data_IF_802302092376
#
_entry.id   IF_802302092376
#
_cell.length_a   1.000
_cell.length_b   1.000
_cell.length_c   1.000
_cell.angle_alpha   90.00
_cell.angle_beta   90.00
_cell.angle_gamma   90.00
#
_symmetry.space_group_name_H-M   'P 1'
#
loop_
_entity.id
_entity.type
_entity.pdbx_description
1 polymer ?
#
# COMPACT_ATOMS: atom_id res chain seq x y z
N UNK A 1 -16.21 -45.05 39.00
CA UNK A 1 -17.37 -44.00 39.52
C UNK A 1 -16.74 -43.10 38.97
N UNK A 2 -16.96 -42.37 37.41
CA UNK A 2 -16.24 -41.29 37.31
C UNK A 2 -17.59 -40.68 36.64
N UNK A 3 -17.23 -39.30 37.39
CA UNK A 3 -18.53 -38.26 37.17
C UNK A 3 -18.16 -37.56 36.07
N UNK A 4 -19.03 -37.84 35.01
CA UNK A 4 -18.90 -36.20 33.87
C UNK A 4 -19.82 -35.48 34.29
N UNK A 5 -18.89 -34.22 34.10
CA UNK A 5 -19.04 -33.23 34.53
C UNK A 5 -19.89 -32.13 32.81
N UNK A 6 -21.53 -32.19 32.73
CA UNK A 6 -22.19 -31.65 31.79
C UNK A 6 -21.98 -30.44 31.53
N UNK A 7 -21.71 -29.53 30.66
CA UNK A 7 -21.53 -27.70 30.37
C UNK A 7 -23.00 -27.46 30.44
N UNK A 8 -23.14 -26.01 31.38
CA UNK A 8 -24.38 -25.25 31.71
C UNK A 8 -25.03 -24.73 30.62
N UNK A 9 -26.14 -24.75 30.46
CA UNK A 9 -26.85 -24.63 29.56
C UNK A 9 -27.71 -22.86 29.59
N UNK A 10 -27.21 -22.64 28.33
CA UNK A 10 -27.91 -21.14 27.47
C UNK A 10 -29.45 -21.16 27.07
N UNK A 11 -30.00 -20.17 28.13
CA UNK A 11 -31.50 -20.00 27.88
C UNK A 11 -31.97 -19.67 26.22
N UNK A 12 -32.70 -20.44 25.33
CA UNK A 12 -33.15 -19.53 24.29
C UNK A 12 -33.75 -18.52 24.48
N UNK A 13 -33.82 -17.71 24.24
CA UNK A 13 -34.55 -16.60 23.85
C UNK A 13 -35.50 -16.68 22.56
N UNK A 14 -36.63 -17.03 22.34
CA UNK A 14 -37.46 -17.01 21.05
C UNK A 14 -38.19 -15.82 21.18
N UNK A 15 -38.09 -14.74 20.50
CA UNK A 15 -38.74 -13.70 19.43
C UNK A 15 -38.28 -13.88 18.07
N UNK A 16 -39.58 -14.59 17.38
CA UNK A 16 -39.93 -13.82 16.07
C UNK A 16 -40.33 -12.67 16.00
N UNK A 17 -39.85 -11.73 14.78
CA UNK A 17 -40.09 -10.85 13.99
C UNK A 17 -40.47 -11.33 12.51
N UNK A 18 -41.16 -11.35 11.96
CA UNK A 18 -41.31 -11.29 10.46
C UNK A 18 -41.56 -9.80 10.81
N UNK A 19 -40.99 -9.05 9.50
CA UNK A 19 -41.34 -7.95 8.98
C UNK A 19 -39.86 -7.47 7.73
N UNK A 20 -40.35 -8.30 6.65
CA UNK A 20 -39.43 -6.87 5.82
C UNK A 20 -39.78 -5.93 5.05
N UNK A 21 -38.96 -5.08 5.32
CA UNK A 21 -39.61 -3.42 4.18
C UNK A 21 -38.95 -3.40 3.02
N UNK A 22 -40.27 -3.67 2.10
CA UNK A 22 -39.74 -3.31 0.52
C UNK A 22 -38.35 -2.20 0.37
N UNK A 23 -37.47 -2.56 -0.78
CA UNK A 23 -36.77 -1.90 -1.26
C UNK A 23 -37.42 -0.81 -2.42
N UNK A 24 -37.51 0.29 -1.72
CA UNK A 24 -37.93 1.87 -2.24
C UNK A 24 -36.57 2.00 -3.11
N UNK A 25 -36.53 2.45 -4.32
CA UNK A 25 -35.77 2.56 -4.82
C UNK A 25 -35.24 4.28 -4.53
N UNK A 26 -33.71 4.48 -4.50
CA UNK A 26 -33.23 5.42 -4.36
C UNK A 26 -32.64 5.66 -5.75
N UNK A 27 -33.20 6.82 -6.68
CA UNK A 27 -32.43 7.65 -7.71
C UNK A 27 -30.96 8.07 -8.40
N UNK A 28 -31.32 7.54 -9.70
CA UNK A 28 -29.78 7.37 -10.30
C UNK A 28 -29.08 8.46 -9.98
N UNK A 29 -27.76 8.40 -9.66
CA UNK A 29 -26.84 9.46 -10.09
C UNK A 29 -26.30 9.23 -10.97
N UNK A 30 -25.60 9.76 -11.95
CA UNK A 30 -25.34 9.44 -13.87
C UNK A 30 -24.05 9.07 -13.31
N UNK A 31 -24.01 7.72 -13.83
CA UNK A 31 -22.30 7.26 -13.75
C UNK A 31 -21.88 7.53 -15.31
N UNK A 32 -20.40 8.39 -14.98
CA UNK A 32 -20.12 8.59 -16.35
C UNK A 32 -19.15 7.09 -16.45
N UNK A 33 -19.81 6.32 -17.49
CA UNK A 33 -19.06 5.35 -18.10
C UNK A 33 -18.46 6.01 -19.15
N UNK A 34 -16.77 6.04 -18.74
CA UNK A 34 -16.29 5.97 -20.23
C UNK A 34 -15.92 4.57 -20.47
N UNK A 35 -16.79 4.29 -21.16
CA UNK A 35 -16.69 3.43 -22.46
C UNK A 35 -15.64 3.06 -22.94
N UNK A 36 -14.72 2.14 -22.36
CA UNK A 36 -13.56 1.34 -23.09
C UNK A 36 -13.75 0.77 -24.81
N UNK A 37 -13.73 1.33 -25.69
CA UNK A 37 -14.30 2.11 -27.05
C UNK A 37 -13.84 0.83 -27.79
N UNK A 38 -14.03 -0.24 -28.17
CA UNK A 38 -13.83 -1.45 -29.43
C UNK A 38 -12.29 -0.75 -30.10
N UNK A 39 -11.53 -1.27 -30.54
CA UNK A 39 -10.63 -1.25 -31.54
C UNK A 39 -10.90 -0.98 -32.92
N UNK A 40 -11.52 -0.09 -33.63
CA UNK A 40 -11.33 -0.55 -35.35
C UNK A 40 -9.99 -0.93 -35.79
N UNK A 41 -10.09 -2.08 -36.31
CA UNK A 41 -9.23 -2.45 -37.19
C UNK A 41 -8.84 -1.51 -38.46
N UNK A 42 -7.96 -0.81 -38.49
CA UNK A 42 -7.91 -0.05 -39.84
C UNK A 42 -6.35 -0.51 -40.31
N UNK A 43 -5.96 -0.24 -41.72
CA UNK A 43 -4.64 -0.82 -42.10
C UNK A 43 -3.45 0.31 -41.31
N UNK A 44 -2.19 -0.35 -41.36
CA UNK A 44 -0.97 0.33 -41.03
C UNK A 44 -0.35 1.14 -41.97
N UNK A 45 -0.63 2.50 -42.05
CA UNK A 45 0.34 3.71 -42.92
C UNK A 45 1.54 3.60 -41.97
N UNK A 46 2.97 3.09 -42.22
CA UNK A 46 4.07 3.01 -42.28
C UNK A 46 4.99 4.63 -42.53
N UNK A 47 5.10 4.97 -41.28
CA UNK A 47 6.29 6.45 -41.33
C UNK A 47 6.51 6.53 -40.06
N UNK A 48 8.17 6.62 -39.50
CA UNK A 48 8.85 7.28 -39.17
C UNK A 48 9.29 6.18 -37.89
N UNK A 49 10.56 5.37 -37.94
CA UNK A 49 10.89 5.56 -36.74
C UNK A 49 12.07 6.47 -36.54
N UNK A 50 11.48 6.98 -35.43
CA UNK A 50 12.31 8.10 -34.33
C UNK A 50 12.31 8.03 -33.39
N UNK A 51 13.11 6.82 -32.65
CA UNK A 51 13.05 6.56 -31.17
C UNK A 51 13.33 8.35 -30.25
N UNK A 52 12.66 8.81 -29.60
CA UNK A 52 12.46 9.82 -28.94
C UNK A 52 13.71 9.63 -28.17
N UNK A 53 14.84 10.55 -28.27
CA UNK A 53 16.02 10.52 -27.55
C UNK A 53 15.71 11.49 -26.46
N UNK A 54 15.44 11.18 -25.21
CA UNK A 54 14.63 12.48 -24.17
C UNK A 54 14.98 11.96 -22.83
N UNK A 55 15.98 10.72 -22.45
CA UNK A 55 16.34 10.30 -21.19
C UNK A 55 16.91 11.59 -20.53
N UNK A 56 16.33 12.37 -19.69
CA UNK A 56 16.40 12.96 -18.31
C UNK A 56 16.78 12.16 -17.40
N UNK A 57 18.59 11.80 -17.21
CA UNK A 57 18.43 11.11 -16.13
C UNK A 57 18.29 12.22 -14.56
N UNK A 58 18.48 11.62 -13.38
CA UNK A 58 17.89 12.37 -12.76
C UNK A 58 18.73 13.96 -11.67
N UNK A 59 19.95 13.76 -12.99
CA UNK A 59 20.81 14.59 -12.71
C UNK A 59 19.99 16.04 -13.27
N UNK A 60 19.49 15.68 -14.06
CA UNK A 60 18.70 17.24 -14.51
C UNK A 60 17.27 17.57 -14.06
N UNK A 61 17.14 16.93 -12.74
CA UNK A 61 16.02 17.39 -12.46
C UNK A 61 16.00 18.81 -11.28
N UNK A 62 15.22 20.03 -11.71
CA UNK A 62 15.24 21.41 -11.05
C UNK A 62 14.51 20.84 -9.62
N UNK A 63 14.74 21.48 -8.58
CA UNK A 63 13.60 21.79 -7.38
C UNK A 63 12.85 22.71 -8.01
N UNK A 64 11.90 22.05 -7.10
CA UNK A 64 10.44 22.93 -6.96
C UNK A 64 10.70 24.22 -6.40
N UNK A 65 9.84 25.03 -6.90
CA UNK A 65 9.68 26.30 -6.55
C UNK A 65 9.45 26.66 -4.86
N UNK A 66 9.85 27.21 -4.01
CA UNK A 66 8.99 27.87 -2.51
C UNK A 66 7.84 27.90 -2.76
N UNK A 67 7.39 27.81 -1.47
CA UNK A 67 5.66 27.77 -1.75
C UNK A 67 5.41 26.59 -2.28
N UNK A 68 6.19 25.43 -2.51
CA UNK A 68 5.24 24.13 -3.66
C UNK A 68 4.55 23.26 -2.08
N UNK A 69 3.38 22.72 -2.58
CA UNK A 69 3.01 21.64 -2.11
C UNK A 69 3.14 20.63 -2.79
N UNK A 70 3.82 19.32 -2.76
CA UNK A 70 4.03 18.30 -3.12
C UNK A 70 3.51 16.75 -2.41
N UNK A 71 2.88 16.95 -3.06
CA UNK A 71 1.55 15.52 -2.72
C UNK A 71 2.11 14.32 -3.67
N UNK A 72 2.58 13.13 -3.12
CA UNK A 72 3.25 12.04 -3.78
C UNK A 72 2.32 11.16 -3.29
N UNK A 73 1.48 10.51 -4.85
CA UNK A 73 0.06 10.02 -4.80
C UNK A 73 0.01 8.17 -4.66
N UNK A 74 1.59 7.83 -5.07
CA UNK A 74 1.78 6.44 -5.38
C UNK A 74 1.98 6.26 -6.71
N UNK A 75 0.85 5.32 -7.36
CA UNK A 75 -0.07 4.12 -6.16
C UNK A 75 0.71 3.13 -5.46
N UNK A 76 -0.42 2.21 -5.14
CA UNK A 76 0.46 0.84 -4.49
C UNK A 76 1.47 0.21 -5.11
N UNK A 77 2.26 -0.29 -4.52
CA UNK A 77 3.65 -1.36 -4.86
C UNK A 77 4.44 -0.50 -5.59
N UNK A 78 4.82 0.61 -5.96
CA UNK A 78 5.10 1.40 -6.70
C UNK A 78 6.62 2.14 -5.87
N UNK A 79 6.79 1.56 -4.99
CA UNK A 79 8.13 1.96 -4.06
C UNK A 79 7.74 3.17 -2.87
N UNK A 80 6.68 3.55 -2.70
CA UNK A 80 5.74 4.08 -1.58
C UNK A 80 6.49 4.08 0.10
N UNK A 81 6.59 2.65 0.25
CA UNK A 81 6.72 2.61 1.77
C UNK A 81 8.34 3.12 1.81
N UNK A 82 9.30 3.10 0.62
CA UNK A 82 10.08 3.21 0.52
C UNK A 82 10.35 4.75 0.70
N UNK A 83 9.87 5.53 0.08
CA UNK A 83 9.84 6.90 0.07
C UNK A 83 9.64 7.73 1.20
N UNK A 84 8.17 7.19 1.64
CA UNK A 84 7.71 7.71 3.34
C UNK A 84 8.69 7.14 4.47
N UNK A 85 9.26 6.22 4.63
CA UNK A 85 10.13 5.51 5.30
C UNK A 85 11.52 6.70 5.53
N UNK A 86 11.81 6.90 4.00
CA UNK A 86 12.79 7.97 4.27
C UNK A 86 12.41 9.20 4.50
N UNK A 87 11.41 9.73 3.90
CA UNK A 87 11.05 11.12 4.02
C UNK A 87 10.80 11.18 6.03
N UNK A 88 10.00 10.36 6.19
CA UNK A 88 9.77 10.30 8.02
C UNK A 88 10.62 10.28 8.59
N UNK A 89 11.82 9.72 8.61
CA UNK A 89 13.40 9.55 9.27
C UNK A 89 13.92 10.70 9.37
N UNK A 90 13.76 11.44 7.97
CA UNK A 90 14.92 12.60 7.28
C UNK A 90 13.99 14.06 8.22
N UNK A 91 12.85 13.74 9.01
CA UNK A 91 12.18 14.99 9.22
C UNK A 91 13.01 16.37 9.32
N UNK A 92 13.80 16.12 10.52
CA UNK A 92 14.29 17.10 11.24
C UNK A 92 15.64 17.69 10.35
N UNK A 93 16.39 17.02 9.88
CA UNK A 93 17.51 17.35 8.57
C UNK A 93 16.92 17.33 7.58
N UNK A 94 15.75 17.55 6.74
CA UNK A 94 14.60 18.07 5.95
C UNK A 94 14.48 19.35 6.25
N UNK A 95 14.15 19.59 7.62
CA UNK A 95 13.44 21.23 7.94
C UNK A 95 14.53 22.16 8.09
N UNK A 96 15.72 21.64 8.21
CA UNK A 96 17.17 22.29 8.46
C UNK A 96 17.44 23.32 7.33
N UNK A 97 16.54 22.13 5.81
CA UNK A 97 16.83 22.55 4.13
C UNK A 97 15.21 23.52 4.02
N UNK A 98 14.53 23.89 4.79
CA UNK A 98 13.42 24.27 4.46
C UNK A 98 12.31 23.97 3.79
N UNK A 99 12.28 22.17 4.10
CA UNK A 99 11.27 21.14 4.02
C UNK A 99 10.62 20.64 4.99
N UNK A 100 9.01 20.34 4.89
CA UNK A 100 8.43 19.80 6.06
C UNK A 100 7.65 18.51 4.81
N UNK A 101 8.00 16.90 6.21
CA UNK A 101 7.06 16.19 5.61
C UNK A 101 6.19 16.44 6.61
N UNK A 102 4.45 16.16 5.75
CA UNK A 102 3.49 16.95 6.83
C UNK A 102 2.85 14.89 7.24
N UNK A 103 2.02 15.28 8.63
CA UNK A 103 1.32 14.00 9.27
C UNK A 103 2.98 13.61 10.37
N UNK A 104 1.97 13.44 11.62
CA UNK A 104 2.50 12.47 12.46
C UNK A 104 3.86 11.26 12.38
N UNK A 105 3.00 10.18 11.18
CA UNK A 105 3.38 9.11 11.68
C UNK A 105 4.15 8.98 10.24
N UNK A 106 4.27 7.62 9.33
CA UNK A 106 5.18 7.38 8.02
C UNK A 106 4.01 7.58 7.03
N UNK A 107 3.14 7.51 7.52
CA UNK A 107 2.37 7.57 6.35
C UNK A 107 0.82 8.06 6.52
N UNK A 108 0.14 9.20 6.04
CA UNK A 108 -1.23 9.75 6.30
C UNK A 108 -2.29 8.76 6.03
N UNK A 109 -2.63 7.85 6.49
CA UNK A 109 -3.40 6.99 6.17
C UNK A 109 -5.07 7.65 6.33
N UNK A 110 -5.03 7.58 7.78
CA UNK A 110 -6.02 7.92 8.19
C UNK A 110 -6.67 9.38 7.16
N UNK A 111 -5.74 10.26 7.59
CA UNK A 111 -6.22 11.72 6.44
C UNK A 111 -6.31 11.54 5.31
N UNK A 112 -5.74 10.14 4.41
CA UNK A 112 -5.92 10.14 2.98
C UNK A 112 -7.61 9.01 2.92
N UNK A 113 -7.14 8.53 3.31
CA UNK A 113 -8.62 7.50 3.74
C UNK A 113 -9.75 8.46 3.61
N UNK A 114 -10.11 9.16 4.95
CA UNK A 114 -10.78 10.21 5.28
C UNK A 114 -11.29 11.03 3.82
N UNK A 115 -10.41 11.81 3.34
CA UNK A 115 -10.57 12.59 2.12
C UNK A 115 -10.91 11.90 0.93
N UNK A 116 -10.53 10.77 0.68
CA UNK A 116 -10.98 9.72 -0.61
C UNK A 116 -12.04 9.09 -0.35
N UNK A 117 -12.96 8.70 0.38
CA UNK A 117 -14.02 7.81 1.25
C UNK A 117 -13.80 6.59 1.29
N UNK A 118 -12.48 6.14 0.92
CA UNK A 118 -12.25 4.74 0.76
C UNK A 118 -11.97 3.83 2.34
N UNK A 119 -13.14 4.44 2.99
CA UNK A 119 -13.83 4.03 4.85
C UNK A 119 -13.04 2.52 4.80
N UNK A 120 -13.64 1.75 3.83
CA UNK A 120 -13.89 0.00 3.84
C UNK A 120 -12.30 -0.58 4.20
N UNK A 121 -10.89 0.14 4.29
CA UNK A 121 -10.09 -0.27 4.74
C UNK A 121 -9.36 -0.25 5.66
N UNK A 122 -10.61 1.16 6.81
CA UNK A 122 -10.07 0.66 7.91
C UNK A 122 -10.63 -0.35 8.91
N UNK A 123 -11.48 -0.98 8.54
CA UNK A 123 -12.60 -2.24 9.04
C UNK A 123 -13.48 -1.82 9.63
N UNK A 124 -14.03 -1.11 8.60
CA UNK A 124 -15.94 -0.83 9.31
C UNK A 124 -15.62 0.70 10.17
N UNK A 125 -14.49 1.11 10.60
CA UNK A 125 -14.76 2.26 10.76
C UNK A 125 -14.44 3.00 9.86
N UNK A 126 -15.60 4.36 10.24
CA UNK A 126 -15.37 5.15 9.39
C UNK A 126 -14.15 6.73 9.88
N UNK A 127 -13.96 6.47 8.32
CA UNK A 127 -12.61 7.64 8.55
C UNK A 127 -12.99 8.86 9.01
N UNK A 128 -12.30 8.93 10.32
CA UNK A 128 -13.13 10.40 11.34
C UNK A 128 -12.36 11.47 10.42
N UNK A 129 -13.19 12.41 9.94
CA UNK A 129 -12.50 13.84 8.87
C UNK A 129 -11.75 14.77 9.37
N UNK A 130 -11.99 14.43 11.52
CA UNK A 130 -10.52 15.59 11.70
C UNK A 130 -9.26 14.81 11.52
N UNK A 131 -8.35 13.98 11.06
CA UNK A 131 -7.41 13.40 10.70
C UNK A 131 -6.99 14.19 9.36
N UNK A 132 -8.31 14.42 8.18
CA UNK A 132 -7.51 15.15 7.38
C UNK A 132 -7.61 16.80 7.59
N UNK A 133 -8.82 17.32 8.34
CA UNK A 133 -8.58 18.94 9.11
C UNK A 133 -7.13 18.82 9.98
N UNK A 134 -6.57 18.14 10.42
CA UNK A 134 -5.71 18.17 11.59
C UNK A 134 -4.39 17.88 10.19
N UNK A 135 -4.43 17.33 9.14
CA UNK A 135 -3.30 17.72 8.06
C UNK A 135 -3.03 19.09 7.11
N UNK A 136 -4.16 19.03 6.68
CA UNK A 136 -4.69 20.61 6.52
C UNK A 136 -4.11 21.34 7.29
N UNK A 137 -4.72 21.95 8.47
CA UNK A 137 -4.13 22.78 9.54
C UNK A 137 -2.56 22.45 9.81
N UNK A 138 -1.91 21.41 9.54
CA UNK A 138 -0.45 21.51 9.56
C UNK A 138 -0.07 22.17 8.42
N UNK A 139 -0.40 21.36 7.21
CA UNK A 139 0.06 21.97 5.71
C UNK A 139 0.14 23.75 5.66
N UNK A 140 -1.25 24.37 6.08
CA UNK A 140 -1.28 25.18 6.13
C UNK A 140 -0.71 26.25 7.17
N UNK A 141 -0.38 25.86 8.06
CA UNK A 141 0.92 26.53 9.48
C UNK A 141 1.86 26.39 8.95
N UNK A 142 2.89 25.40 7.92
CA UNK A 142 3.80 25.15 7.76
C UNK A 142 4.60 26.61 6.97
N UNK A 143 6.07 26.57 7.53
CA UNK A 143 6.76 28.17 7.24
C UNK A 143 7.78 27.34 6.42
N UNK A 144 7.60 25.85 6.18
CA UNK A 144 8.85 25.79 5.09
C UNK A 144 8.72 25.89 3.81
N UNK A 145 9.53 26.24 2.75
CA UNK A 145 9.49 26.56 1.35
C UNK A 145 9.16 25.07 0.76
N UNK A 146 9.08 24.26 1.17
CA UNK A 146 8.11 23.36 0.52
C UNK A 146 7.61 22.13 1.86
N UNK A 147 6.19 21.88 1.48
CA UNK A 147 5.69 20.39 2.27
C UNK A 147 5.45 19.68 1.36
N UNK A 148 5.58 18.39 2.22
CA UNK A 148 5.26 17.17 1.35
C UNK A 148 4.55 16.43 1.89
N UNK A 149 3.26 15.54 1.68
CA UNK A 149 2.42 15.21 1.68
C UNK A 149 2.84 13.93 1.15
N UNK A 150 2.33 12.27 1.60
CA UNK A 150 2.41 11.14 0.95
C UNK A 150 1.70 10.15 1.42
N UNK A 151 0.69 9.35 0.14
CA UNK A 151 -0.19 8.71 0.63
C UNK A 151 0.12 7.80 -0.67
N UNK A 152 -0.02 6.51 -0.64
CA UNK A 152 -0.33 5.63 -2.12
C UNK A 152 -2.09 5.70 -2.20
N UNK A 153 -3.01 5.94 -1.13
CA UNK A 153 -4.62 6.19 -1.08
C UNK A 153 -5.17 7.39 -1.57
N UNK A 154 -4.26 8.39 -1.83
CA UNK A 154 -4.31 9.63 -2.39
C UNK A 154 -4.65 9.57 -4.16
N UNK A 155 -4.25 8.09 -4.79
CA UNK A 155 -4.79 7.46 -5.98
C UNK A 155 -5.82 6.86 -6.13
N UNK A 156 -6.38 7.08 -4.93
CA UNK A 156 -7.92 6.51 -5.38
C UNK A 156 -8.77 7.63 -5.29
N UNK A 157 -8.20 9.16 -5.17
CA UNK A 157 -9.26 10.03 -4.73
C UNK A 157 -10.01 10.28 -6.22
N UNK A 158 -11.20 10.53 -6.25
CA UNK A 158 -12.38 11.00 -7.35
C UNK A 158 -11.74 12.52 -7.55
N UNK A 159 -12.71 13.16 -8.60
CA UNK A 159 -12.77 14.60 -9.02
C UNK A 159 -13.13 15.16 -7.47
N UNK A 160 -14.50 14.96 -6.70
CA UNK A 160 -14.60 15.91 -5.93
C UNK A 160 -13.38 15.39 -4.45
N UNK A 161 -13.03 14.52 -4.47
CA UNK A 161 -11.96 14.44 -3.74
C UNK A 161 -10.37 15.17 -3.91
N UNK A 162 -9.75 15.27 -5.44
CA UNK A 162 -8.94 15.78 -5.92
C UNK A 162 -9.11 17.21 -5.52
N UNK A 163 -10.59 17.46 -5.86
CA UNK A 163 -10.64 19.46 -6.20
C UNK A 163 -10.72 19.39 -4.23
N UNK A 164 -10.98 18.89 -3.60
CA UNK A 164 -11.01 19.21 -2.19
C UNK A 164 -9.27 18.97 -2.01
N UNK A 165 -8.79 18.29 -2.03
CA UNK A 165 -6.96 17.67 -1.74
C UNK A 165 -6.91 19.32 -2.23
N UNK A 166 -6.67 19.41 -3.04
CA UNK A 166 -6.22 20.67 -3.88
C UNK A 166 -6.31 21.92 -3.33
N UNK A 167 -7.77 22.21 -3.23
CA UNK A 167 -8.09 23.40 -2.39
C UNK A 167 -7.82 23.58 -0.91
N UNK A 168 -8.36 22.88 -0.18
CA UNK A 168 -7.99 22.33 1.26
C UNK A 168 -6.02 22.46 2.00
N UNK A 169 -5.58 21.99 0.97
CA UNK A 169 -3.93 22.08 1.34
C UNK A 169 -3.34 23.21 1.03
N UNK A 170 -5.10 24.04 0.25
CA UNK A 170 -4.00 25.65 0.38
C UNK A 170 -2.92 25.96 -0.34
N UNK A 171 -2.70 25.55 -1.81
CA UNK A 171 -1.37 25.12 -2.73
C UNK A 171 -1.63 26.23 -3.79
N UNK A 172 -0.86 27.51 -3.94
CA UNK A 172 -1.40 28.47 -4.12
C UNK A 172 -0.04 27.31 -5.91
N UNK A 173 0.29 26.41 -5.23
CA UNK A 173 1.94 25.81 -6.16
C UNK A 173 1.37 24.33 -5.75
N UNK A 174 0.43 23.57 -6.47
CA UNK A 174 0.45 21.87 -5.90
C UNK A 174 1.78 21.29 -6.57
N UNK A 175 1.94 20.31 -6.71
CA UNK A 175 2.84 19.89 -7.70
C UNK A 175 2.65 18.12 -7.24
N UNK A 176 2.10 17.56 -8.25
CA UNK A 176 2.19 15.62 -8.06
C UNK A 176 3.02 15.14 -8.42
N UNK A 177 3.54 14.08 -7.66
CA UNK A 177 4.46 13.16 -7.97
C UNK A 177 3.69 11.79 -7.95
N UNK A 178 3.47 11.16 -9.07
CA UNK A 178 3.39 10.04 -9.53
C UNK A 178 4.62 8.91 -9.14
N UNK A 179 4.42 7.90 -8.80
CA UNK A 179 5.88 6.67 -8.91
C UNK A 179 4.99 5.88 -9.76
N UNK A 180 5.35 5.28 -10.77
CA UNK A 180 4.83 4.11 -11.74
C UNK A 180 6.24 3.06 -11.37
N UNK A 181 5.44 1.46 -12.14
CA UNK A 181 5.92 0.71 -11.77
C UNK A 181 5.45 -0.57 -13.22
N UNK A 182 6.63 -0.90 -13.70
CA UNK A 182 5.19 -2.55 -14.89
C UNK A 182 4.53 -3.19 -14.15
N UNK A 183 3.56 -3.26 -14.67
CA UNK A 183 2.10 -3.42 -14.24
C UNK A 183 2.34 -5.23 -14.29
N UNK A 184 3.17 -5.91 -15.06
CA UNK A 184 3.58 -6.68 -14.81
C UNK A 184 4.48 -7.80 -13.45
N UNK A 185 5.18 -6.46 -12.43
CA UNK A 185 5.50 -6.33 -11.55
C UNK A 185 4.86 -6.73 -10.37
N UNK A 186 3.82 -5.75 -10.54
CA UNK A 186 2.75 -5.61 -9.77
C UNK A 186 1.80 -6.63 -9.06
N UNK A 187 1.18 -7.34 -10.06
CA UNK A 187 0.21 -7.95 -10.24
C UNK A 187 0.43 -9.27 -9.58
N UNK A 188 1.23 -9.63 -9.15
CA UNK A 188 1.31 -11.19 -7.72
C UNK A 188 1.49 -10.14 -6.47
N UNK A 189 2.30 -9.25 -6.18
CA UNK A 189 2.38 -8.44 -4.81
C UNK A 189 0.97 -7.76 -4.81
N UNK A 190 0.16 -7.37 -5.66
CA UNK A 190 -1.13 -6.96 -5.23
C UNK A 190 -2.25 -7.73 -5.29
N UNK A 191 -2.37 -9.07 -5.65
CA UNK A 191 -3.36 -10.03 -5.50
C UNK A 191 -2.81 -10.58 -4.11
N UNK A 192 -2.04 -10.78 -3.67
CA UNK A 192 -1.34 -10.65 -2.34
C UNK A 192 -1.70 -9.83 -1.16
N UNK A 193 -1.30 -8.73 -1.59
CA UNK A 193 -2.51 -7.50 -0.70
C UNK A 193 -3.51 -7.49 -0.63
N UNK A 194 -4.44 -7.94 -1.72
CA UNK A 194 -6.19 -8.46 -1.53
C UNK A 194 -6.31 -9.64 -0.88
N UNK A 195 -5.48 -10.72 -0.74
CA UNK A 195 -5.83 -11.75 0.32
C UNK A 195 -5.67 -11.51 1.01
N UNK A 196 -4.31 -10.76 1.87
CA UNK A 196 -4.55 -10.32 3.45
C UNK A 196 -5.34 -9.48 3.99
N UNK A 197 -6.07 -8.52 2.77
CA UNK A 197 -7.29 -8.18 3.15
C UNK A 197 -8.85 -8.89 2.83
N UNK A 198 -8.64 -9.79 2.68
CA UNK A 198 -10.17 -11.08 2.72
C UNK A 198 -10.17 -11.42 1.51
N UNK A 199 -9.57 -11.46 0.42
CA UNK A 199 -9.75 -11.54 -0.79
C UNK A 199 -10.03 -13.00 -0.46
N UNK A 200 -10.73 -13.29 -1.67
CA UNK A 200 -11.04 -15.18 -1.60
C UNK A 200 -11.08 -15.69 -3.21
N UNK A 201 -10.64 -15.29 -3.81
CA UNK A 201 -10.20 -15.56 -5.76
C UNK A 201 -8.97 -15.89 -5.32
N UNK A 202 -8.98 -16.96 -5.99
CA UNK A 202 -7.72 -17.64 -6.53
C UNK A 202 -7.06 -16.73 -7.39
N UNK A 203 -5.61 -16.50 -7.38
CA UNK A 203 -4.94 -16.08 -8.15
C UNK A 203 -4.98 -15.85 -9.62
N UNK A 204 -5.19 -17.22 -10.51
CA UNK A 204 -5.75 -17.71 -11.83
C UNK A 204 -6.90 -16.87 -12.23
N UNK A 205 -8.09 -17.03 -11.29
CA UNK A 205 -9.60 -16.17 -11.72
C UNK A 205 -9.34 -15.08 -11.31
N UNK A 206 -8.43 -14.30 -10.35
CA UNK A 206 -8.49 -12.61 -10.55
C UNK A 206 -7.76 -11.84 -11.24
N UNK A 207 -6.51 -13.40 -12.28
CA UNK A 207 -5.98 -12.29 -13.26
C UNK A 207 -6.92 -12.81 -14.61
N UNK A 208 -7.86 -13.64 -14.35
CA UNK A 208 -8.60 -13.82 -15.69
C UNK A 208 -9.50 -12.02 -15.28
N UNK A 209 -10.11 -12.25 -14.10
CA UNK A 209 -10.94 -11.44 -13.92
C UNK A 209 -10.80 -9.45 -14.32
N UNK A 210 -9.45 -9.34 -13.89
CA UNK A 210 -8.42 -8.19 -13.78
C UNK A 210 -8.61 -7.84 -15.60
N UNK A 211 -7.97 -9.06 -16.49
CA UNK A 211 -7.44 -8.61 -17.30
C UNK A 211 -7.99 -9.21 -18.82
N UNK A 212 -9.06 -10.10 -18.68
CA UNK A 212 -9.92 -10.72 -19.77
C UNK A 212 -11.32 -10.66 -19.38
N UNK A 213 -11.70 -10.35 -18.54
CA UNK A 213 -13.15 -10.17 -18.51
C UNK A 213 -13.38 -8.99 -17.98
N UNK A 214 -14.09 -8.31 -19.31
CA UNK A 214 -14.86 -7.24 -19.00
C UNK A 214 -16.22 -6.97 -18.34
N UNK A 215 -16.76 -6.16 -17.42
CA UNK A 215 -15.70 -4.84 -17.51
C UNK A 215 -14.54 -4.43 -16.43
N UNK A 216 -13.58 -5.50 -16.51
CA UNK A 216 -12.38 -5.73 -15.43
C UNK A 216 -13.03 -5.21 -14.11
N UNK A 217 -13.81 -5.03 -13.30
CA UNK A 217 -14.01 -4.56 -12.07
C UNK A 217 -14.57 -5.25 -11.13
N UNK A 218 -14.46 -7.10 -11.26
CA UNK A 218 -14.60 -7.52 -10.28
C UNK A 218 -13.07 -8.94 -10.70
N UNK A 219 -12.78 -9.34 -9.40
CA UNK A 219 -13.45 -9.75 -8.09
C UNK A 219 -12.74 -7.85 -7.00
N UNK A 220 -11.80 -7.29 -7.59
CA UNK A 220 -11.29 -6.02 -6.99
C UNK A 220 -11.70 -4.64 -7.59
N UNK A 221 -12.73 -4.26 -7.68
CA UNK A 221 -12.78 -3.11 -8.55
C UNK A 221 -11.84 -1.82 -8.42
N UNK A 222 -11.53 -1.34 -7.15
CA UNK A 222 -10.18 -0.52 -6.94
C UNK A 222 -8.96 -0.77 -7.65
N UNK A 223 -8.71 -1.64 -8.37
CA UNK A 223 -7.51 -2.61 -9.03
C UNK A 223 -6.70 -1.39 -10.07
N UNK A 224 -7.99 -0.96 -10.86
CA UNK A 224 -7.55 -0.06 -11.98
C UNK A 224 -7.83 1.12 -12.01
N UNK A 225 -8.54 1.26 -10.84
CA UNK A 225 -8.58 3.22 -10.63
C UNK A 225 -6.79 3.31 -9.91
N UNK A 226 -5.98 2.44 -9.47
CA UNK A 226 -4.84 2.50 -9.10
C UNK A 226 -3.97 2.21 -10.26
N UNK A 227 -4.26 1.24 -11.11
CA UNK A 227 -3.29 0.73 -11.78
C UNK A 227 -3.10 1.14 -13.54
N UNK A 228 -4.60 1.47 -13.64
CA UNK A 228 -4.29 1.94 -14.89
C UNK A 228 -3.79 3.74 -15.18
N UNK A 229 -2.44 3.60 -15.33
CA UNK A 229 -1.12 4.50 -15.24
C UNK A 229 -2.10 5.60 -15.88
N UNK A 230 -1.71 5.59 -17.25
CA UNK A 230 -2.12 6.62 -17.95
C UNK A 230 -3.27 7.29 -17.54
N UNK A 231 -4.60 6.38 -17.05
CA UNK A 231 -5.77 7.34 -16.55
C UNK A 231 -5.54 7.83 -15.35
N UNK A 232 -5.06 7.36 -14.54
CA UNK A 232 -4.04 8.09 -13.05
C UNK A 232 -3.66 9.19 -13.40
N UNK A 233 -2.35 9.30 -14.47
CA UNK A 233 -1.95 10.53 -14.54
C UNK A 233 -2.89 11.59 -15.02
N UNK A 234 -3.07 11.43 -16.17
CA UNK A 234 -4.60 12.32 -16.79
C UNK A 234 -5.19 12.57 -16.15
N UNK A 235 -6.28 12.16 -14.59
CA UNK A 235 -7.03 12.47 -13.74
C UNK A 235 -5.93 14.14 -13.28
N UNK A 236 -5.05 13.29 -12.55
CA UNK A 236 -4.03 14.23 -11.91
C UNK A 236 -3.37 15.85 -12.28
N UNK A 237 -3.05 15.41 -14.09
CA UNK A 237 -2.86 16.45 -14.93
C UNK A 237 -3.71 17.03 -15.43
N UNK A 238 -4.75 16.72 -15.36
CA UNK A 238 -6.51 17.48 -16.00
C UNK A 238 -6.50 18.35 -14.28
N UNK A 239 -6.09 17.78 -13.16
CA UNK A 239 -6.77 18.94 -11.88
C UNK A 239 -5.18 20.10 -12.15
N UNK A 240 -4.29 19.81 -12.05
CA UNK A 240 -3.55 20.59 -11.42
C UNK A 240 -2.28 21.07 -12.95
N UNK A 241 -2.56 20.59 -13.77
CA UNK A 241 -1.89 20.88 -15.14
C UNK A 241 -0.43 20.07 -15.06
N UNK A 242 -0.39 19.80 -16.74
CA UNK A 242 0.71 19.12 -16.88
C UNK A 242 2.28 19.28 -16.45
N UNK A 243 2.59 20.67 -16.63
CA UNK A 243 3.43 21.33 -15.61
C UNK A 243 3.82 21.10 -14.04
N UNK A 244 2.58 20.86 -13.54
CA UNK A 244 2.70 20.74 -12.17
C UNK A 244 2.67 19.37 -11.42
N UNK A 245 2.94 17.87 -12.62
CA UNK A 245 3.19 17.11 -12.07
C UNK A 245 4.58 16.06 -12.81
N UNK A 246 4.65 15.67 -11.97
CA UNK A 246 6.19 14.32 -12.17
C UNK A 246 5.58 13.17 -12.06
N UNK A 247 6.08 12.20 -13.52
CA UNK A 247 5.97 10.58 -12.93
C UNK A 247 7.67 10.08 -13.06
N UNK A 248 7.81 9.71 -11.90
CA UNK A 248 9.12 8.87 -11.86
C UNK A 248 8.68 7.22 -12.26
N UNK A 249 8.92 6.49 -13.73
CA UNK A 249 8.87 5.44 -13.70
C UNK A 249 10.13 4.45 -13.20
N UNK A 250 9.79 3.66 -11.96
CA UNK A 250 10.96 3.34 -10.86
C UNK A 250 11.75 2.15 -11.95
N UNK A 251 13.43 2.64 -11.37
CA UNK A 251 13.75 1.42 -11.92
C UNK A 251 14.48 0.79 -10.43
N UNK A 252 14.29 -0.62 -11.11
CA UNK A 252 14.15 -1.95 -9.64
C UNK A 252 16.16 -1.68 -9.55
N UNK A 253 16.81 -1.47 -10.65
CA UNK A 253 18.14 -2.03 -10.64
C UNK A 253 18.73 -1.15 -10.26
N UNK A 254 18.26 0.65 -10.16
CA UNK A 254 18.53 1.50 -9.68
C UNK A 254 18.11 2.21 -8.13
N UNK A 255 18.66 1.20 -6.77
CA UNK A 255 17.87 1.59 -5.76
C UNK A 255 17.83 2.92 -5.04
N UNK A 256 18.74 3.84 -5.72
CA UNK A 256 19.07 5.20 -5.36
C UNK A 256 17.97 6.27 -6.43
N UNK A 257 18.09 5.77 -7.75
CA UNK A 257 17.25 6.74 -8.56
C UNK A 257 15.51 7.57 -7.88
N UNK A 258 15.15 6.88 -7.13
CA UNK A 258 13.55 7.44 -6.25
C UNK A 258 14.17 8.73 -5.08
N UNK A 259 14.92 7.93 -4.43
CA UNK A 259 15.38 8.78 -3.37
C UNK A 259 16.04 10.59 -3.98
N UNK A 260 17.02 10.04 -4.86
CA UNK A 260 18.05 10.59 -5.52
C UNK A 260 17.21 11.88 -5.98
N UNK A 261 15.87 11.27 -6.71
CA UNK A 261 14.71 12.34 -7.70
C UNK A 261 13.82 12.69 -6.55
N UNK A 262 13.51 12.29 -5.65
CA UNK A 262 12.75 13.11 -4.69
C UNK A 262 13.58 13.97 -3.79
N UNK A 263 15.10 13.93 -3.72
CA UNK A 263 15.87 14.85 -3.22
C UNK A 263 16.07 16.25 -4.04
N UNK A 264 16.53 16.20 -5.59
CA UNK A 264 16.57 17.39 -6.55
C UNK A 264 14.97 17.70 -6.19
N UNK A 265 13.98 17.18 -6.71
CA UNK A 265 12.73 17.99 -6.64
C UNK A 265 12.84 18.77 -5.14
N UNK A 266 13.05 18.03 -4.05
CA UNK A 266 13.09 18.96 -2.69
C UNK A 266 14.06 20.22 -2.78
N UNK A 267 14.85 20.03 -3.37
CA UNK A 267 16.00 20.67 -3.36
C UNK A 267 16.77 20.37 -2.17
N UNK A 268 16.53 19.32 -1.42
CA UNK A 268 17.68 18.60 -0.48
C UNK A 268 18.87 18.15 -0.63
N UNK A 269 20.27 18.09 0.12
CA UNK A 269 21.16 17.38 -0.32
C UNK A 269 21.55 16.27 -0.75
N UNK A 270 21.95 15.77 -1.83
CA UNK A 270 22.54 14.32 -2.03
C UNK A 270 22.65 13.32 -1.31
N UNK A 271 22.00 12.36 -0.75
CA UNK A 271 21.97 11.10 0.27
C UNK A 271 21.61 11.66 2.06
N UNK A 272 20.65 12.60 1.72
CA UNK A 272 19.78 12.72 2.94
C UNK A 272 18.71 11.49 2.74
N UNK A 273 18.08 11.38 2.03
CA UNK A 273 17.33 10.62 2.06
C UNK A 273 18.10 9.27 2.12
N UNK A 274 17.64 8.54 2.56
CA UNK A 274 18.05 6.97 3.09
C UNK A 274 17.20 6.07 3.00
N UNK A 275 17.14 4.86 2.15
CA UNK A 275 16.53 3.95 2.06
C UNK A 275 16.64 2.93 2.82
N UNK A 276 15.60 2.11 3.48
CA UNK A 276 15.23 1.63 4.51
C UNK A 276 15.35 0.24 4.33
N UNK A 277 15.98 -0.55 4.19
CA UNK A 277 15.88 -2.41 3.36
C UNK A 277 15.72 -2.98 4.28
N UNK A 278 15.41 -2.88 5.69
CA UNK A 278 14.99 -3.70 6.20
C UNK A 278 13.20 -3.69 6.88
N UNK A 279 12.63 -2.50 6.05
CA UNK A 279 11.18 -2.44 6.39
C UNK A 279 10.11 -2.66 5.52
N UNK A 280 11.24 -3.36 3.57
CA UNK A 280 10.26 -4.18 2.57
C UNK A 280 9.86 -5.24 3.42
N UNK A 281 8.48 -5.32 3.78
CA UNK A 281 7.76 -6.61 3.74
C UNK A 281 7.81 -7.53 2.60
N UNK A 282 8.08 -8.35 3.52
CA UNK A 282 8.80 -9.42 1.97
C UNK A 282 7.23 -9.96 1.41
N UNK A 283 6.98 -10.40 -0.14
CA UNK A 283 6.23 -11.51 -0.28
C UNK A 283 5.88 -12.50 0.44
N UNK A 284 4.62 -13.46 0.85
CA UNK A 284 4.38 -14.44 1.43
C UNK A 284 4.58 -15.52 0.36
N UNK A 285 4.76 -16.73 0.37
CA UNK A 285 5.39 -18.06 -0.25
C UNK A 285 3.94 -18.65 -0.78
N UNK A 286 3.86 -19.18 -1.86
CA UNK A 286 2.50 -20.24 -2.11
C UNK A 286 2.02 -20.56 -1.24
N UNK A 287 2.74 -21.26 -0.46
CA UNK A 287 1.67 -22.14 0.56
C UNK A 287 1.26 -21.10 2.10
N UNK A 288 2.09 -20.05 2.10
CA UNK A 288 1.68 -19.10 3.24
C UNK A 288 0.33 -18.58 2.68
N UNK A 289 0.26 -18.02 1.37
CA UNK A 289 -0.97 -16.88 0.68
C UNK A 289 -1.77 -17.81 0.87
N UNK A 290 -1.97 -19.04 0.12
CA UNK A 290 -2.96 -19.90 -0.12
C UNK A 290 -3.58 -19.87 1.34
N UNK A 291 -3.06 -20.48 2.45
CA UNK A 291 -3.55 -20.65 4.11
C UNK A 291 -4.44 -19.21 4.03
N UNK A 292 -3.50 -18.40 4.13
CA UNK A 292 -4.33 -16.85 4.23
C UNK A 292 -5.63 -16.95 3.13
N UNK A 293 -5.59 -17.34 1.86
CA UNK A 293 -6.91 -17.44 1.26
C UNK A 293 -7.96 -18.27 2.15
N UNK A 294 -7.76 -19.58 2.39
CA UNK A 294 -8.21 -20.84 2.72
C UNK A 294 -9.12 -20.07 4.12
N UNK A 295 -7.89 -19.36 4.53
CA UNK A 295 -9.00 -18.97 6.41
C UNK A 295 -9.40 -18.18 5.48
N UNK A 296 -9.57 -16.81 5.03
CA UNK A 296 -10.68 -16.07 4.49
C UNK A 296 -12.03 -16.71 3.61
N UNK A 297 -12.21 -17.86 3.18
CA UNK A 297 -13.00 -18.57 2.46
C UNK A 297 -13.98 -19.47 3.45
N UNK A 298 -13.13 -20.12 4.67
CA UNK A 298 -13.64 -20.63 5.64
C UNK A 298 -14.05 -19.57 7.04
N UNK A 299 -13.42 -18.03 6.95
CA UNK A 299 -13.81 -17.38 7.55
C UNK A 299 -15.11 -16.65 7.51
N UNK A 300 -15.51 -16.35 6.21
CA UNK A 300 -16.75 -15.89 5.49
C UNK A 300 -17.86 -17.07 5.84
N UNK A 301 -17.97 -18.12 5.08
CA UNK A 301 -18.69 -19.25 5.50
C UNK A 301 -19.13 -19.54 7.03
N UNK A 302 -18.93 -18.62 8.04
CA UNK A 302 -18.65 -18.98 9.22
C UNK A 302 -19.56 -17.51 9.67
N UNK A 303 -19.58 -16.55 8.37
CA UNK A 303 -19.70 -15.51 9.12
C UNK A 303 -19.75 -14.39 10.10
N UNK A 304 -18.23 -15.06 10.53
CA UNK A 304 -17.52 -13.95 11.54
C UNK A 304 -17.26 -12.61 11.02
N UNK A 305 -17.31 -11.70 12.70
CA UNK A 305 -17.64 -10.23 12.33
C UNK A 305 -15.69 -9.59 12.12
N UNK A 306 -16.15 -8.74 11.37
CA UNK A 306 -14.79 -7.68 10.42
C UNK A 306 -13.64 -7.56 11.38
N UNK A 307 -14.25 -7.18 12.65
CA UNK A 307 -13.49 -7.19 13.96
C UNK A 307 -12.64 -8.49 14.28
N UNK A 308 -13.03 -9.50 14.27
CA UNK A 308 -12.31 -10.71 14.23
C UNK A 308 -11.25 -11.21 13.26
N UNK A 309 -11.61 -11.11 12.27
CA UNK A 309 -10.70 -11.23 11.12
C UNK A 309 -9.94 -10.15 11.33
N UNK A 310 -9.57 -9.04 11.26
CA UNK A 310 -8.58 -7.78 11.25
C UNK A 310 -7.97 -8.31 11.98
N UNK A 311 -8.45 -8.62 13.80
CA UNK A 311 -7.80 -8.83 14.83
C UNK A 311 -6.92 -10.08 14.68
N UNK A 312 -6.86 -11.47 14.44
CA UNK A 312 -6.95 -12.60 14.18
C UNK A 312 -5.96 -12.99 13.07
N UNK A 313 -6.66 -12.88 11.81
CA UNK A 313 -6.07 -12.95 10.78
C UNK A 313 -4.97 -11.84 10.07
N UNK A 314 -5.59 -10.72 10.25
CA UNK A 314 -4.86 -9.49 9.31
C UNK A 314 -3.25 -9.18 10.18
N UNK A 315 -3.82 -9.23 11.52
CA UNK A 315 -3.12 -8.52 12.45
C UNK A 315 -2.43 -9.54 13.77
N UNK A 316 -3.19 -10.25 13.36
CA UNK A 316 -2.07 -11.81 13.77
C UNK A 316 -1.45 -12.30 12.85
N UNK A 317 -2.34 -13.58 12.49
CA UNK A 317 -1.54 -14.50 11.14
C UNK A 317 -0.72 -14.17 10.16
N UNK A 318 -1.17 -12.88 9.34
CA UNK A 318 -0.32 -12.23 8.23
C UNK A 318 0.97 -11.92 9.02
N UNK A 319 0.51 -10.82 9.73
CA UNK A 319 1.97 -10.57 10.16
C UNK A 319 3.26 -11.12 10.83
N UNK A 320 2.56 -12.36 11.10
CA UNK A 320 3.29 -13.47 12.17
C UNK A 320 4.11 -13.59 10.73
N UNK A 321 3.12 -14.94 9.59
CA UNK A 321 3.75 -15.24 7.94
C UNK A 321 4.96 -14.35 8.24
N UNK A 322 4.75 -12.81 7.53
CA UNK A 322 5.86 -11.80 6.93
C UNK A 322 6.77 -12.06 7.95
N UNK A 323 7.19 -12.15 8.98
CA UNK A 323 8.28 -12.11 9.90
C UNK A 323 8.71 -13.51 9.81
N UNK A 324 8.53 -14.14 9.44
CA UNK A 324 8.77 -15.92 9.18
C UNK A 324 10.49 -15.72 8.21
N UNK A 325 10.97 -16.43 8.07
CA UNK A 325 11.89 -16.49 7.15
C UNK A 325 11.67 -17.44 6.23
N UNK A 326 11.31 -17.65 5.09
CA UNK A 326 11.06 -19.12 4.49
C UNK A 326 12.49 -19.61 4.38
N UNK A 327 12.49 -21.15 3.80
CA UNK A 327 13.00 -21.72 3.05
C UNK A 327 13.44 -21.70 1.68
N UNK A 328 14.49 -21.88 1.35
CA UNK A 328 15.10 -21.03 0.04
C UNK A 328 14.43 -22.02 -1.26
N UNK A 329 13.89 -23.03 -0.73
CA UNK A 329 13.12 -23.86 -1.78
C UNK A 329 11.36 -23.18 -1.55
N UNK A 330 11.24 -22.70 -1.02
CA UNK A 330 9.66 -22.53 -1.01
C UNK A 330 8.96 -21.80 -2.66
N UNK A 331 8.37 -22.59 -2.85
CA UNK A 331 8.12 -22.08 -3.84
C UNK A 331 7.04 -20.73 -4.04
N UNK A 332 7.26 -19.96 -4.34
CA UNK A 332 6.87 -18.15 -4.82
C UNK A 332 5.82 -18.32 -6.02
N UNK A 333 4.82 -17.05 -5.97
CA UNK A 333 3.99 -16.88 -6.49
C UNK A 333 4.60 -16.20 -7.84
N UNK A 334 4.35 -17.29 -8.62
CA UNK A 334 4.80 -16.67 -10.07
C UNK A 334 3.17 -16.31 -11.12
N UNK A 335 3.46 -15.59 -11.86
CA UNK A 335 2.66 -14.94 -13.23
C UNK A 335 2.53 -15.42 -14.28
N UNK A 336 1.71 -16.63 -14.64
CA UNK A 336 1.48 -17.17 -16.32
C UNK A 336 2.01 -16.13 -17.52
N UNK A 337 2.39 -16.98 -18.17
CA UNK A 337 3.08 -15.63 -19.52
C UNK A 337 1.75 -14.79 -19.79
N UNK A 338 0.54 -15.70 -20.83
CA UNK A 338 -0.49 -15.03 -21.10
C UNK A 338 -0.85 -13.65 -20.27
N UNK A 339 -0.78 -13.81 -18.69
CA UNK A 339 -1.03 -12.57 -18.09
C UNK A 339 -0.10 -11.41 -18.07
N UNK A 340 1.41 -11.73 -17.95
CA UNK A 340 2.84 -11.17 -18.21
C UNK A 340 2.66 -10.39 -19.47
N UNK A 341 2.36 -11.16 -20.79
CA UNK A 341 2.15 -10.26 -21.76
C UNK A 341 1.24 -8.66 -22.17
N UNK A 342 -0.02 -9.54 -21.48
CA UNK A 342 -0.95 -8.64 -21.53
C UNK A 342 -1.11 -7.33 -20.78
N UNK A 343 -0.35 -7.13 -19.62
CA UNK A 343 0.44 -6.60 -18.58
C UNK A 343 1.00 -5.72 -19.53
N UNK A 344 2.43 -6.09 -19.96
CA UNK A 344 3.50 -5.59 -21.01
C UNK A 344 2.73 -5.04 -22.05
N UNK A 345 1.23 -5.57 -22.91
CA UNK A 345 0.86 -4.54 -23.38
C UNK A 345 -0.15 -3.47 -23.14
N UNK A 346 -0.53 -3.38 -22.06
CA UNK A 346 -1.08 -2.16 -21.36
C UNK A 346 -0.07 -1.44 -20.73
N UNK A 347 0.94 -2.19 -20.30
CA UNK A 347 2.27 -0.94 -20.15
C UNK A 347 2.57 0.02 -20.96
N UNK A 348 2.88 -0.77 -22.39
CA UNK A 348 3.80 -0.05 -23.68
C UNK A 348 2.22 1.24 -23.98
N UNK A 349 1.23 1.04 -23.97
CA UNK A 349 -0.03 1.89 -24.33
C UNK A 349 -0.04 2.86 -23.30
N UNK A 350 -0.17 2.82 -22.21
CA UNK A 350 -0.06 3.84 -20.60
C UNK A 350 1.01 4.92 -21.13
N UNK A 351 2.17 3.81 -21.51
CA UNK A 351 4.00 5.13 -21.44
C UNK A 351 3.58 5.66 -22.82
N UNK A 352 3.07 5.38 -23.71
CA UNK A 352 2.81 6.01 -25.11
C UNK A 352 1.94 7.21 -24.67
N UNK A 353 0.65 6.93 -24.20
CA UNK A 353 -0.44 7.97 -23.50
C UNK A 353 0.43 8.91 -22.55
N UNK A 354 1.18 8.56 -21.20
CA UNK A 354 1.69 9.30 -20.90
C UNK A 354 2.54 10.54 -21.28
N UNK A 355 3.59 9.55 -21.99
CA UNK A 355 4.30 11.01 -23.03
C UNK A 355 3.48 11.67 -24.14
N UNK A 356 2.52 11.52 -24.83
CA UNK A 356 2.19 12.21 -25.27
C UNK A 356 1.08 13.15 -24.28
N UNK A 357 1.36 13.31 -22.97
CA UNK A 357 0.49 14.05 -22.14
C UNK A 357 1.31 15.55 -21.72
N UNK A 358 2.75 15.16 -22.32
CA UNK A 358 3.61 16.45 -22.08
C UNK A 358 4.07 16.44 -20.95
N UNK A 359 3.37 16.01 -19.99
CA UNK A 359 4.18 16.06 -18.19
C UNK A 359 6.02 15.48 -18.27
N UNK A 360 6.52 15.77 -16.75
CA UNK A 360 7.81 15.54 -16.54
C UNK A 360 7.77 14.13 -16.19
N UNK A 361 8.54 13.35 -17.01
CA UNK A 361 8.91 11.87 -16.76
C UNK A 361 10.57 11.97 -16.62
N UNK A 362 10.86 11.20 -14.94
CA UNK A 362 11.86 10.42 -15.14
C UNK A 362 12.33 9.00 -15.18
N UNK A 363 13.25 8.62 -15.24
CA UNK A 363 13.37 7.37 -15.69
C UNK A 363 12.94 7.09 -17.49
N UNK A 364 12.57 5.59 -17.31
CA UNK A 364 12.74 5.53 -19.05
C UNK A 364 10.97 4.69 -19.14
N UNK A 365 10.25 5.47 -19.70
CA UNK A 365 8.97 4.57 -19.88
C UNK A 365 8.69 3.83 -20.30
N UNK A 366 9.61 3.41 -21.21
CA UNK A 366 9.73 2.33 -22.03
C UNK A 366 9.32 0.73 -21.19
N UNK A 367 9.95 1.09 -20.23
CA UNK A 367 10.12 -0.34 -19.06
C UNK A 367 8.90 -0.47 -18.25
N UNK A 368 8.19 0.30 -18.78
CA UNK A 368 6.33 0.14 -18.63
C UNK A 368 6.22 -1.18 -19.18
N UNK A 369 6.71 -0.96 -20.32
CA UNK A 369 6.28 -2.36 -21.17
C UNK A 369 7.16 -3.68 -20.41
N UNK A 370 7.60 -3.87 -19.41
CA UNK A 370 8.81 -4.54 -19.24
C UNK A 370 8.22 -6.04 -18.77
N UNK A 371 8.23 -6.97 -18.68
CA UNK A 371 8.35 -8.44 -18.23
C UNK A 371 9.48 -8.93 -16.84
N UNK A 372 9.19 -8.86 -15.77
CA UNK A 372 9.97 -10.06 -15.10
C UNK A 372 10.41 -11.45 -15.85
N UNK A 373 11.56 -11.76 -15.31
CA UNK A 373 12.30 -12.87 -16.28
C UNK A 373 11.65 -14.40 -16.03
N UNK A 374 11.08 -14.52 -14.53
CA UNK A 374 10.18 -15.91 -14.01
C UNK A 374 8.68 -15.71 -14.13
N UNK A 375 8.27 -16.09 -14.79
CA UNK A 375 7.11 -16.98 -15.55
C UNK A 375 6.69 -18.06 -15.15
N UNK A 376 5.41 -18.60 -15.03
CA UNK A 376 4.82 -20.27 -14.35
C UNK A 376 3.94 -19.54 -13.89
N UNK A 377 2.55 -21.12 -13.93
CA UNK A 377 1.55 -20.84 -12.77
C UNK A 377 2.00 -20.86 -11.79
N UNK A 378 0.56 -20.69 -11.07
CA UNK A 378 1.03 -20.34 -9.47
C UNK A 378 0.41 -22.25 -9.19
N UNK A 379 1.51 -22.97 -8.54
CA UNK A 379 0.84 -24.14 -7.93
C UNK A 379 0.21 -23.63 -7.04
N UNK A 380 -1.05 -24.39 -6.99
CA UNK A 380 -1.85 -23.89 -5.68
C UNK A 380 -0.83 -25.40 -4.22
N UNK A 381 -0.44 -25.24 -3.56
CA UNK A 381 -0.32 -26.41 -2.49
C UNK A 381 -1.43 -27.03 -2.00
N UNK A 382 -1.55 -28.49 -2.14
CA UNK A 382 -2.30 -29.33 -1.71
C UNK A 382 -2.22 -29.63 -0.32
N UNK A 383 -1.22 -29.10 0.03
CA UNK A 383 -0.70 -28.93 1.78
C UNK A 383 -0.11 -28.07 2.30
N UNK A 384 -0.24 -27.68 3.20
CA UNK A 384 0.31 -26.67 3.86
C UNK A 384 1.47 -26.87 5.05
N UNK A 385 2.85 -26.55 4.66
CA UNK A 385 3.86 -27.11 5.60
C UNK A 385 3.58 -26.80 7.26
N UNK A 386 3.63 -27.57 8.23
CA UNK A 386 3.59 -27.56 9.51
C UNK A 386 3.93 -25.97 10.17
N UNK A 387 5.26 -25.49 9.99
CA UNK A 387 5.78 -24.56 10.26
C UNK A 387 5.32 -23.07 9.77
N UNK A 388 4.43 -23.24 8.93
CA UNK A 388 3.99 -22.01 8.41
C UNK A 388 2.29 -22.16 8.98
N UNK A 389 1.58 -22.97 9.30
CA UNK A 389 0.25 -23.46 10.04
C UNK A 389 0.75 -23.00 11.89
N UNK A 390 1.93 -23.33 12.16
CA UNK A 390 2.15 -22.92 13.26
C UNK A 390 2.80 -21.61 13.60
N UNK A 391 3.10 -21.44 12.70
CA UNK A 391 3.46 -19.95 12.75
C UNK A 391 2.22 -18.74 12.53
N UNK A 392 1.17 -19.31 11.97
CA UNK A 392 -0.03 -18.54 11.53
C UNK A 392 -0.84 -18.90 12.77
N UNK A 393 -0.99 -19.81 13.46
CA UNK A 393 -1.51 -20.13 14.70
C UNK A 393 -0.98 -19.73 15.98
N UNK A 394 0.27 -19.21 15.61
CA UNK A 394 0.78 -17.95 16.65
C UNK A 394 0.41 -17.01 16.34
N UNK A 395 0.73 -16.81 15.52
CA UNK A 395 0.21 -15.44 15.22
C UNK A 395 -1.00 -14.92 15.59
N UNK A 396 -2.09 -15.60 15.52
CA UNK A 396 -3.88 -15.55 16.18
C UNK A 396 -3.63 -15.58 17.54
N UNK A 397 -3.01 -16.58 18.14
CA UNK A 397 -2.63 -16.46 19.64
C UNK A 397 -2.16 -15.39 20.19
N UNK A 398 -1.23 -14.91 19.91
CA UNK A 398 -1.03 -13.54 20.24
C UNK A 398 -1.35 -12.60 20.35
N UNK A 399 -2.07 -12.27 18.93
CA UNK A 399 -3.19 -11.13 18.96
C UNK A 399 -4.69 -11.14 19.65
N UNK A 400 -4.67 -12.32 20.50
CA UNK A 400 -6.02 -12.90 21.40
C UNK A 400 -5.50 -11.73 22.70
N UNK A 401 -4.18 -11.73 23.34
CA UNK A 401 -4.05 -11.03 23.69
C UNK A 401 -4.24 -12.47 25.29
N UNK A 402 -4.48 -13.56 24.63
CA UNK A 402 -4.33 -14.78 25.79
C UNK A 402 -2.66 -14.93 26.40
N UNK A 403 -1.55 -14.37 25.72
CA UNK A 403 -0.26 -14.63 26.16
C UNK A 403 0.46 -12.94 26.19
N UNK A 404 0.69 -12.43 27.10
CA UNK A 404 0.53 -11.42 27.61
C UNK A 404 2.44 -11.17 27.12
N UNK A 405 2.92 -10.57 26.28
CA UNK A 405 4.18 -10.95 26.04
C UNK A 405 5.18 -9.41 27.16
N UNK A 406 4.47 -8.74 27.92
CA UNK A 406 4.97 -8.33 29.05
C UNK A 406 5.31 -9.06 29.73
N UNK A 407 4.48 -10.69 29.98
CA UNK A 407 5.10 -11.53 31.32
C UNK A 407 6.30 -12.08 30.97
N UNK A 408 6.74 -12.15 29.90
CA UNK A 408 8.37 -12.52 29.13
C UNK A 408 9.07 -11.54 29.98
N UNK A 409 10.74 -11.92 30.58
CA UNK A 409 11.58 -11.86 31.49
C UNK A 409 11.86 -10.70 30.73
N UNK A 410 12.05 -9.44 30.80
CA UNK A 410 13.01 -8.09 29.74
C UNK A 410 13.83 -8.28 29.35
N UNK A 411 14.88 -9.66 29.73
CA UNK A 411 16.33 -10.23 28.98
C UNK A 411 16.01 -10.71 27.76
N UNK A 412 14.71 -11.36 27.30
CA UNK A 412 14.74 -12.29 26.57
C UNK A 412 13.60 -11.34 25.30
N UNK A 413 13.47 -10.02 25.67
CA UNK A 413 12.12 -9.41 24.52
C UNK A 413 14.06 -8.66 23.31
N UNK A 414 12.99 -8.91 22.24
CA UNK A 414 13.56 -8.25 21.23
C UNK A 414 13.82 -6.50 21.62
N UNK A 415 14.72 -5.89 21.34
CA UNK A 415 14.82 -4.31 21.62
C UNK A 415 13.73 -3.46 21.35
N UNK A 416 13.15 -3.82 19.53
CA UNK A 416 12.13 -3.43 19.05
C UNK A 416 10.66 -3.32 20.01
N UNK A 417 10.77 -4.40 21.09
CA UNK A 417 9.58 -4.77 21.13
C UNK A 417 9.48 -4.19 22.89
N UNK A 418 10.47 -3.01 23.58
CA UNK A 418 10.48 -2.65 24.60
C UNK A 418 10.06 -1.25 24.43
N UNK A 419 9.28 -0.73 25.52
CA UNK A 419 8.79 0.40 25.56
C UNK A 419 10.06 1.61 26.78
N UNK A 420 9.68 2.66 26.48
CA UNK A 420 10.79 3.57 27.22
C UNK A 420 10.50 3.72 28.60
N UNK A 421 9.14 3.15 29.57
CA UNK A 421 8.84 2.55 30.84
C UNK A 421 9.57 1.64 31.08
N UNK A 422 9.46 0.80 30.32
CA UNK A 422 10.61 -0.66 30.55
C UNK A 422 11.99 -0.83 30.54
N UNK A 423 12.09 0.14 29.72
CA UNK A 423 14.04 0.46 29.46
C UNK A 423 13.63 1.51 30.80
N UNK A 424 13.75 2.25 31.17
CA UNK A 424 13.82 3.01 32.27
C UNK A 424 13.77 2.19 33.66
N UNK A 425 13.08 1.13 33.57
CA UNK A 425 13.09 0.07 34.37
C UNK A 425 13.94 -0.83 34.62
N UNK A 426 14.21 -1.14 33.64
CA UNK A 426 15.79 -2.22 33.48
C UNK A 426 16.95 -1.34 33.90
N UNK A 427 17.09 -0.46 33.66
CA UNK A 427 18.04 0.74 34.08
C UNK A 427 18.12 1.31 35.37
N UNK A 428 16.78 1.05 36.08
CA UNK A 428 16.82 1.09 37.55
C UNK A 428 17.14 0.12 38.20
N UNK A 429 16.66 -0.75 37.83
CA UNK A 429 16.68 -2.49 38.29
C UNK A 429 18.60 -2.93 38.15
N UNK A 430 19.39 -2.31 36.84
CA UNK A 430 20.73 -2.26 37.07
C UNK A 430 21.18 -1.75 37.88
N UNK A 431 21.14 0.08 37.93
CA UNK A 431 21.34 0.76 38.90
C UNK A 431 21.54 0.10 40.19
N UNK A 432 20.12 -0.24 40.63
CA UNK A 432 20.05 -0.65 42.12
C UNK A 432 20.93 -2.17 42.15
N UNK A 433 20.96 -2.89 41.39
CA UNK A 433 21.87 -3.86 41.34
C UNK A 433 23.39 -3.80 41.89
N UNK A 434 23.92 -2.94 41.15
CA UNK A 434 25.30 -2.29 40.80
C UNK A 434 25.36 -1.64 42.39
N UNK A 435 24.49 -0.58 43.14
CA UNK A 435 24.67 -0.18 44.11
C UNK A 435 24.80 -1.24 45.30
N UNK A 436 23.69 -2.04 45.28
CA UNK A 436 24.11 -3.00 46.48
C UNK A 436 25.04 -4.21 46.67
N UNK A 437 26.16 -4.23 45.33
CA UNK A 437 26.73 -4.74 45.03
C UNK A 437 28.34 -3.73 45.57
N UNK A 438 28.23 -2.67 45.42
CA UNK A 438 29.04 -1.50 46.14
C UNK A 438 29.00 -1.72 47.50
N UNK A 439 27.85 -1.68 47.85
CA UNK A 439 27.63 -1.86 49.63
C UNK A 439 28.09 -3.01 50.20
N UNK A 440 27.49 -4.39 49.68
CA UNK A 440 28.47 -5.40 50.10
C UNK A 440 30.07 -5.46 50.08
N UNK A 441 30.49 -4.71 49.70
CA UNK A 441 32.54 -4.68 49.58
C UNK A 441 32.62 -4.08 50.58
#
# INVERSE_FOLDING_TARGET
MTRQLQPPAYPADRRRCDDEPEAQSAERAPSSTAALTAVPTGPATAGRTGAPSGLRAAGGVQALAPGTRLIHIGPHKTGTTSVQSALHNARLPMAEHGVRYAGRQRHSLEAAVAVTGAGNLLGGKEPLGHYWDELVAEVQQASEDRVVISSEFLSEADDAAMTRILKELGAERPHVLVTLRPLARILSSQWQQYVQNGLRTSYANWLEGMLEQAPYTKPTPSFWRRHAHADLVQRWADAVGADHLTVIVVNDRDRRMLMDTCESLLGLPHGLLQPLDHLANRSLTAAEIELVRRLNVTFREQQWPEAVYSRFIRYGSVLALQKRIPEPDEARILTPDWALDRAAEIGRRDAERIWAMGVQVIGDPATLGSRPAASGEMEVAATVPTDVAVTAALGAIRASGAVDERERPLERRQVSDVTVPDLAKVVVRRVRRRYRRMIRR
#
